data_IF_406295147602
#
_entry.id   IF_406295147602
#
_cell.length_a   1.000
_cell.length_b   1.000
_cell.length_c   1.000
_cell.angle_alpha   90.00
_cell.angle_beta   90.00
_cell.angle_gamma   90.00
#
_symmetry.space_group_name_H-M   'P 1'
#
loop_
_entity.id
_entity.type
_entity.pdbx_description
1 polymer ?
#
# COMPACT_ATOMS: atom_id res chain seq x y z
N UNK A 1 2.41 6.64 -1.19
CA UNK A 1 1.57 6.53 -2.22
C UNK A 1 0.35 7.69 -2.50
N UNK A 2 -0.12 7.55 -1.52
CA UNK A 2 -1.43 8.95 -1.52
C UNK A 2 -0.79 10.09 -1.20
N UNK A 3 0.23 10.55 -0.44
CA UNK A 3 0.59 11.67 0.10
C UNK A 3 1.87 12.31 -1.20
N UNK A 4 2.69 10.88 -1.97
CA UNK A 4 3.73 11.65 -2.58
C UNK A 4 3.27 11.05 -4.13
N UNK A 5 2.40 10.53 -4.28
CA UNK A 5 2.10 9.99 -5.66
C UNK A 5 0.75 10.11 -6.13
N UNK A 6 -0.29 10.61 -4.92
CA UNK A 6 -1.46 10.37 -5.75
C UNK A 6 -2.52 9.22 -5.81
N UNK A 7 -1.71 8.19 -5.71
CA UNK A 7 -2.66 6.78 -5.52
C UNK A 7 -2.94 6.27 -4.61
N UNK A 8 -4.28 6.58 -4.60
CA UNK A 8 -5.29 5.85 -3.71
C UNK A 8 -5.84 4.45 -3.86
N UNK A 9 -4.99 3.67 -3.11
CA UNK A 9 -5.37 2.29 -3.74
C UNK A 9 -5.88 1.23 -2.54
N UNK A 10 -6.57 0.04 -3.16
CA UNK A 10 -7.18 -1.28 -1.70
C UNK A 10 -5.15 -1.71 -1.22
N UNK A 11 -5.59 -2.78 0.00
CA UNK A 11 -4.54 -3.17 0.92
C UNK A 11 -3.87 -4.69 0.05
N UNK A 12 -4.39 -4.93 -1.14
CA UNK A 12 -4.00 -6.00 -2.07
C UNK A 12 -2.45 -5.38 -2.68
N UNK A 13 -2.63 -3.95 -2.99
CA UNK A 13 -1.75 -3.32 -4.13
C UNK A 13 -0.46 -2.98 -3.02
N UNK A 14 -0.72 -2.76 -1.81
CA UNK A 14 0.58 -2.79 -0.83
C UNK A 14 1.19 -3.99 -0.80
N UNK A 15 0.71 -5.05 -0.72
CA UNK A 15 1.23 -6.17 -0.42
C UNK A 15 2.05 -6.48 -1.98
N UNK A 16 1.97 -6.03 -2.86
CA UNK A 16 1.79 -6.27 -4.48
C UNK A 16 2.96 -5.38 -4.71
N UNK A 17 3.47 -4.15 -4.09
CA UNK A 17 4.39 -3.27 -4.45
C UNK A 17 5.15 -3.75 -3.77
N UNK A 18 5.14 -4.15 -2.46
CA UNK A 18 6.34 -4.47 -1.18
C UNK A 18 6.75 -5.86 -1.92
N UNK A 19 6.09 -6.93 -2.48
CA UNK A 19 6.86 -7.93 -3.50
C UNK A 19 8.25 -7.54 -4.12
N UNK A 20 7.08 -6.45 -4.53
CA UNK A 20 7.92 -6.29 -6.21
C UNK A 20 9.26 -5.26 -5.75
N UNK A 21 9.32 -4.59 -4.99
CA UNK A 21 10.19 -4.01 -4.22
C UNK A 21 11.50 -4.94 -3.71
N UNK A 22 10.61 -6.04 -2.98
CA UNK A 22 11.81 -7.19 -2.67
C UNK A 22 12.13 -7.53 -3.66
N UNK A 23 11.70 -8.18 -4.72
CA UNK A 23 12.16 -8.90 -6.05
C UNK A 23 13.14 -7.84 -6.52
N UNK A 24 12.92 -6.63 -6.95
CA UNK A 24 14.04 -5.96 -7.02
C UNK A 24 15.16 -5.77 -6.53
N UNK A 25 15.12 -5.69 -5.44
CA UNK A 25 16.29 -5.77 -4.74
C UNK A 25 17.08 -7.26 -4.52
N UNK A 26 16.34 -8.51 -4.74
CA UNK A 26 17.37 -9.57 -5.13
C UNK A 26 17.69 -9.86 -6.30
N UNK A 27 16.93 -9.17 -7.40
CA UNK A 27 17.30 -9.53 -8.88
C UNK A 27 18.65 -8.27 -8.98
N UNK A 28 19.05 -7.06 -8.50
CA UNK A 28 19.78 -6.32 -8.80
C UNK A 28 18.96 -5.22 -9.79
N UNK A 29 19.98 -4.12 -9.84
CA UNK A 29 19.89 -2.91 -10.58
C UNK A 29 19.56 -3.10 -12.06
N UNK A 30 19.00 -2.23 -12.80
CA UNK A 30 18.48 -2.23 -14.44
C UNK A 30 17.99 -3.32 -15.10
N UNK A 31 16.71 -3.66 -13.94
CA UNK A 31 15.78 -4.74 -14.05
C UNK A 31 14.28 -4.13 -14.16
N UNK A 32 13.25 -4.05 -14.88
CA UNK A 32 12.00 -4.19 -14.68
C UNK A 32 10.96 -4.93 -14.13
N UNK A 33 10.24 -4.57 -13.39
CA UNK A 33 9.53 -5.15 -12.28
C UNK A 33 7.92 -4.35 -12.77
N UNK A 34 6.99 -5.36 -12.88
CA UNK A 34 5.87 -4.99 -13.32
C UNK A 34 4.96 -5.65 -12.10
N UNK A 35 4.35 -5.10 -11.63
CA UNK A 35 3.21 -5.43 -10.94
C UNK A 35 1.46 -4.90 -10.73
N UNK A 36 0.73 -5.59 -9.93
CA UNK A 36 -0.94 -5.28 -10.57
C UNK A 36 -1.70 -4.41 -9.33
N UNK A 37 -2.24 -3.03 -9.59
CA UNK A 37 -3.13 -2.24 -8.89
C UNK A 37 -4.30 -3.04 -8.52
N UNK A 38 -4.91 -3.53 -8.27
CA UNK A 38 -5.87 -4.38 -8.07
C UNK A 38 -7.04 -3.67 -7.83
N UNK A 39 -7.28 -2.55 -7.36
CA UNK A 39 -8.31 -2.11 -7.21
C UNK A 39 -7.96 -0.11 -6.42
N UNK A 40 -8.85 0.63 -5.79
CA UNK A 40 -9.22 1.63 -5.32
C UNK A 40 -9.42 1.81 -3.81
N UNK A 41 -9.38 2.61 -2.83
CA UNK A 41 -8.81 1.96 -1.57
C UNK A 41 -10.64 2.46 -0.64
N UNK A 42 -11.34 3.01 -1.68
CA UNK A 42 -12.75 3.45 -1.36
C UNK A 42 -13.35 2.34 -0.25
N UNK A 43 -13.56 1.26 -1.11
CA UNK A 43 -13.91 0.23 -0.94
C UNK A 43 -13.97 -0.48 0.78
N UNK A 44 -12.77 -0.18 1.29
CA UNK A 44 -11.93 -0.08 2.59
C UNK A 44 -11.71 0.78 3.29
N UNK A 45 -12.83 2.10 3.02
CA UNK A 45 -12.75 3.06 4.11
C UNK A 45 -12.92 2.91 5.34
N UNK A 46 -13.94 2.45 5.92
CA UNK A 46 -14.55 1.85 6.71
C UNK A 46 -13.30 1.69 7.77
N UNK A 47 -12.67 0.47 7.63
CA UNK A 47 -11.33 0.12 7.98
C UNK A 47 -10.10 0.53 7.85
N UNK A 48 -9.72 0.86 6.69
CA UNK A 48 -8.19 0.98 6.25
C UNK A 48 -8.35 2.41 6.76
N UNK A 49 -8.97 3.49 6.71
CA UNK A 49 -8.56 4.74 7.06
C UNK A 49 -9.18 5.07 8.34
N UNK A 50 -9.64 4.41 9.16
CA UNK A 50 -10.25 4.25 10.56
C UNK A 50 -9.10 4.23 11.62
N UNK A 51 -8.76 5.40 12.03
CA UNK A 51 -7.87 5.54 13.58
C UNK A 51 -8.79 4.32 14.58
N UNK A 52 -9.64 4.37 14.95
CA UNK A 52 -10.08 3.41 16.08
C UNK A 52 -9.85 2.20 15.74
N UNK A 53 -9.97 1.50 14.68
CA UNK A 53 -9.49 0.39 13.93
C UNK A 53 -8.44 -0.15 13.93
N UNK A 54 -7.67 1.02 13.24
CA UNK A 54 -6.72 0.89 13.00
C UNK A 54 -5.28 0.54 14.66
N UNK A 55 -5.85 1.38 15.10
CA UNK A 55 -4.79 1.16 16.93
C UNK A 55 -5.49 0.27 17.80
N UNK A 56 -7.01 -0.37 17.35
CA UNK A 56 -7.17 -1.92 18.01
C UNK A 56 -6.53 -2.85 16.93
N UNK A 57 -6.33 -2.51 16.13
CA UNK A 57 -5.06 -3.33 15.49
C UNK A 57 -3.94 -3.59 15.44
N UNK A 58 -3.17 -2.19 16.33
CA UNK A 58 -1.77 -2.02 16.22
C UNK A 58 -1.44 -1.64 14.92
N UNK A 59 -1.76 -0.91 14.13
CA UNK A 59 -1.25 -0.73 12.43
C UNK A 59 -0.87 0.95 12.57
N UNK A 60 0.01 1.02 11.78
CA UNK A 60 0.49 2.37 11.78
C UNK A 60 -0.86 3.70 11.22
N UNK A 61 -1.05 4.51 11.91
CA UNK A 61 -1.82 5.56 11.61
C UNK A 61 -1.15 6.52 10.48
N UNK A 62 -1.95 6.86 9.07
CA UNK A 62 -1.50 7.67 8.11
C UNK A 62 -1.30 8.98 9.14
N UNK A 63 -0.22 9.94 8.72
CA UNK A 63 -0.25 11.18 9.56
C UNK A 63 -0.79 12.51 9.04
N UNK A 64 -1.64 12.80 7.78
CA UNK A 64 -2.71 12.97 7.13
C UNK A 64 -4.21 12.74 7.32
N UNK A 65 -4.45 11.78 8.12
CA UNK A 65 -5.65 11.26 8.84
C UNK A 65 -5.59 12.05 10.22
#
# INVERSE_FOLDING_TARGET
LIQNEGLSLGTSCGINIAGAIKLGKELGPGKTIVTILCDKSDKYNSKMFNKSFLKEKNLPIPSWL
#
